data_IF_195898075092
#
_entry.id   IF_195898075092
#
_cell.length_a   1.000
_cell.length_b   1.000
_cell.length_c   1.000
_cell.angle_alpha   90.00
_cell.angle_beta   90.00
_cell.angle_gamma   90.00
#
_symmetry.space_group_name_H-M   'P 1'
#
loop_
_entity.id
_entity.type
_entity.pdbx_description
1 polymer ?
#
# COMPACT_ATOMS: atom_id res chain seq x y z
N UNK A 1 8.44 -7.67 -1.77
CA UNK A 1 6.68 -7.30 -1.92
C UNK A 1 6.46 -6.11 -1.05
N UNK A 2 5.54 -5.31 -1.61
CA UNK A 2 5.02 -4.67 -1.26
C UNK A 2 4.14 -4.85 0.35
N UNK A 3 3.75 -5.73 0.61
CA UNK A 3 3.08 -6.27 2.00
C UNK A 3 2.33 -7.53 1.53
N UNK A 4 2.04 -8.43 2.91
CA UNK A 4 1.31 -10.11 3.23
C UNK A 4 0.25 -9.83 2.22
N UNK A 5 -0.77 -8.88 2.03
CA UNK A 5 -1.91 -8.61 1.63
C UNK A 5 -2.23 -9.60 0.30
N UNK A 6 -3.31 -10.33 0.28
CA UNK A 6 -3.75 -11.43 -0.77
C UNK A 6 -3.56 -11.01 -2.26
N UNK A 7 -3.78 -9.63 -2.29
CA UNK A 7 -4.05 -8.65 -4.03
C UNK A 7 -2.32 -8.49 -4.08
N UNK A 8 -1.01 -8.62 -3.20
CA UNK A 8 0.11 -8.39 -3.66
C UNK A 8 1.06 -9.90 -3.01
N UNK A 9 0.37 -10.70 -2.74
CA UNK A 9 1.22 -11.45 -2.61
C UNK A 9 0.68 -13.41 -2.92
N UNK A 10 -0.49 -13.48 -3.38
CA UNK A 10 -1.28 -14.53 -3.48
C UNK A 10 -0.72 -15.30 -5.31
N UNK A 11 -0.30 -14.21 -5.81
CA UNK A 11 0.74 -14.64 -7.23
C UNK A 11 2.41 -15.04 -6.80
N UNK A 12 3.22 -14.46 -5.84
CA UNK A 12 4.59 -14.48 -5.46
C UNK A 12 5.26 -15.98 -5.76
N UNK A 13 4.31 -16.56 -5.32
CA UNK A 13 4.89 -18.11 -5.44
C UNK A 13 4.93 -18.55 -6.86
N UNK A 14 3.90 -18.33 -7.82
CA UNK A 14 3.93 -18.87 -8.92
C UNK A 14 5.30 -18.24 -9.64
N UNK A 15 5.22 -16.65 -9.98
CA UNK A 15 5.96 -15.22 -10.17
C UNK A 15 7.44 -15.69 -10.15
N UNK A 16 7.64 -16.01 -8.80
CA UNK A 16 9.19 -16.67 -8.42
C UNK A 16 9.45 -18.08 -9.22
N UNK A 17 8.51 -19.07 -9.17
CA UNK A 17 8.91 -20.56 -10.24
C UNK A 17 9.07 -20.02 -11.57
N UNK A 18 8.06 -19.59 -12.19
CA UNK A 18 8.24 -18.75 -13.75
C UNK A 18 9.70 -17.83 -13.92
N UNK A 19 10.09 -17.41 -12.86
CA UNK A 19 11.03 -15.83 -13.47
C UNK A 19 12.57 -17.28 -12.57
N UNK A 20 12.92 -18.57 -12.44
CA UNK A 20 13.88 -19.47 -12.30
C UNK A 20 13.85 -19.27 -10.57
N UNK A 21 13.21 -19.53 -9.61
CA UNK A 21 13.29 -19.22 -8.55
C UNK A 21 13.61 -17.72 -7.99
N UNK A 22 13.35 -16.90 -8.39
CA UNK A 22 13.57 -15.83 -7.89
C UNK A 22 13.26 -15.47 -6.51
N UNK A 23 14.27 -15.25 -5.57
CA UNK A 23 13.87 -14.81 -4.18
C UNK A 23 12.79 -13.63 -3.90
N UNK A 24 11.65 -14.06 -2.93
CA UNK A 24 10.85 -13.08 -2.43
C UNK A 24 10.66 -12.48 -1.64
N UNK A 25 10.90 -11.39 -1.40
CA UNK A 25 11.66 -10.48 -0.14
C UNK A 25 10.39 -9.98 0.30
N UNK A 26 9.64 -9.43 2.01
CA UNK A 26 9.27 -9.30 1.96
C UNK A 26 9.23 -8.75 3.69
N UNK A 27 8.83 -7.82 4.15
CA UNK A 27 9.19 -6.71 5.16
C UNK A 27 8.64 -8.11 6.37
N UNK A 28 9.75 -8.46 7.61
CA UNK A 28 9.50 -9.20 8.76
C UNK A 28 9.03 -9.26 9.50
N UNK A 29 7.31 -8.11 9.48
CA UNK A 29 6.20 -8.43 10.25
C UNK A 29 5.16 -9.06 9.23
N UNK A 30 5.77 -9.34 7.81
CA UNK A 30 4.85 -10.05 7.01
C UNK A 30 4.94 -11.58 6.88
N UNK A 31 6.15 -11.66 7.28
CA UNK A 31 6.67 -13.59 7.04
C UNK A 31 6.15 -14.74 7.25
N UNK A 32 6.00 -14.47 8.26
CA UNK A 32 5.07 -15.49 8.90
C UNK A 32 3.75 -15.82 8.05
N UNK A 33 3.39 -14.99 7.76
CA UNK A 33 1.70 -15.25 7.68
C UNK A 33 1.89 -15.62 6.09
N UNK A 34 3.04 -15.75 5.06
CA UNK A 34 3.29 -16.48 4.08
C UNK A 34 4.04 -17.49 4.27
N UNK A 35 4.77 -17.82 5.07
CA UNK A 35 5.60 -18.79 5.51
C UNK A 35 4.55 -19.95 5.95
N UNK A 36 3.22 -19.40 6.68
CA UNK A 36 2.24 -20.72 7.10
C UNK A 36 0.89 -20.68 6.55
N UNK A 37 1.06 -19.89 5.06
CA UNK A 37 -0.05 -20.01 4.65
C UNK A 37 -1.55 -18.96 5.09
N UNK A 38 -1.42 -18.58 5.99
CA UNK A 38 -2.35 -17.60 6.89
C UNK A 38 -3.60 -17.28 5.82
N UNK A 39 -4.42 -17.72 5.42
CA UNK A 39 -5.42 -16.84 4.47
C UNK A 39 -6.37 -15.72 5.55
N UNK A 40 -6.37 -16.17 6.53
CA UNK A 40 -7.23 -14.61 7.52
C UNK A 40 -6.16 -13.39 7.51
N UNK A 41 -5.06 -13.34 8.26
CA UNK A 41 -3.90 -12.01 8.29
C UNK A 41 -3.75 -11.55 6.41
N UNK A 42 -3.77 -12.19 5.87
CA UNK A 42 -3.76 -11.94 4.28
C UNK A 42 -4.58 -11.99 3.88
N UNK A 43 -5.84 -11.92 4.34
CA UNK A 43 -7.16 -11.38 3.59
C UNK A 43 -8.02 -12.90 2.74
N UNK A 44 -6.85 -13.24 2.35
CA UNK A 44 -7.04 -14.57 1.05
C UNK A 44 -8.60 -15.20 1.34
N UNK A 45 -9.19 -15.24 2.08
CA UNK A 45 -10.43 -15.81 2.86
C UNK A 45 -11.37 -14.66 2.38
N UNK A 46 -10.84 -13.16 1.79
CA UNK A 46 -12.23 -12.35 1.43
C UNK A 46 -11.80 -12.59 -0.33
N UNK A 47 -11.21 -13.57 -0.73
CA UNK A 47 -11.02 -13.62 -2.21
C UNK A 47 -11.95 -14.98 -2.51
N UNK A 48 -12.08 -15.47 -1.33
CA UNK A 48 -12.64 -17.21 -2.01
C UNK A 48 -11.23 -17.83 -2.18
N UNK A 49 -10.54 -17.63 -1.76
CA UNK A 49 -9.06 -18.11 -1.73
C UNK A 49 -8.27 -18.75 -0.63
N UNK A 50 -7.31 -19.54 -0.85
CA UNK A 50 -6.40 -19.83 -0.14
C UNK A 50 -5.12 -19.16 -0.16
N UNK A 51 -3.91 -18.89 0.69
CA UNK A 51 -3.23 -18.40 0.83
C UNK A 51 -1.94 -19.63 0.41
N UNK A 52 -1.17 -19.48 -0.75
CA UNK A 52 -0.06 -20.29 -0.97
C UNK A 52 1.53 -20.50 0.20
N UNK A 53 1.50 -21.53 0.49
CA UNK A 53 2.74 -21.11 1.71
C UNK A 53 4.04 -20.70 0.44
N UNK A 54 4.62 -19.71 1.22
CA UNK A 54 5.62 -19.21 0.19
C UNK A 54 6.86 -18.26 1.02
N UNK A 55 8.11 -19.39 0.71
CA UNK A 55 9.14 -19.05 1.08
C UNK A 55 9.80 -17.58 0.54
N UNK A 56 10.18 -17.00 1.75
CA UNK A 56 10.49 -15.71 2.06
C UNK A 56 11.62 -15.12 2.70
N UNK A 57 12.76 -14.59 1.93
CA UNK A 57 13.66 -13.53 2.70
C UNK A 57 13.38 -12.04 3.02
N UNK A 58 13.84 -11.65 4.31
CA UNK A 58 13.46 -11.10 5.07
C UNK A 58 14.13 -9.17 4.02
N UNK A 59 13.12 -8.22 4.13
CA UNK A 59 13.68 -6.73 3.40
C UNK A 59 13.24 -6.28 4.63
N UNK A 60 14.07 -4.67 5.36
CA UNK A 60 13.81 -3.91 6.37
C UNK A 60 14.06 -2.67 5.55
N UNK A 61 13.46 -1.45 6.16
CA UNK A 61 13.30 0.01 6.27
C UNK A 61 15.12 0.18 5.66
N UNK A 62 15.15 0.90 4.39
CA UNK A 62 16.75 1.33 3.97
C UNK A 62 17.26 0.26 3.60
N UNK A 63 17.17 -1.15 3.27
CA UNK A 63 17.52 -2.20 2.48
C UNK A 63 17.92 -1.64 1.40
N UNK A 64 19.15 -1.69 0.21
CA UNK A 64 19.21 -1.62 -0.94
C UNK A 64 19.77 -2.73 -1.74
N UNK A 65 18.99 -2.48 -3.00
CA UNK A 65 18.82 -3.59 -3.85
C UNK A 65 19.62 -2.87 -5.81
N UNK A 66 20.73 -4.09 -5.89
CA UNK A 66 21.37 -2.77 -7.06
C UNK A 66 20.41 -3.11 -8.40
N UNK A 67 20.18 -2.10 -9.12
CA UNK A 67 19.72 -2.09 -10.23
C UNK A 67 19.93 -1.56 -11.41
N UNK A 68 20.84 -2.66 -12.24
CA UNK A 68 21.65 -1.93 -13.10
C UNK A 68 22.31 -1.25 -12.92
N UNK A 69 22.93 0.13 -13.48
CA UNK A 69 23.66 1.64 -12.79
C UNK A 69 23.02 1.75 -11.71
N UNK A 70 21.75 1.58 -11.26
CA UNK A 70 21.19 2.46 -9.76
C UNK A 70 20.66 1.17 -9.13
N UNK A 71 20.23 1.90 -8.12
CA UNK A 71 19.44 1.19 -7.04
C UNK A 71 18.18 1.63 -6.44
N UNK A 72 17.37 0.49 -5.91
CA UNK A 72 15.82 0.26 -5.28
C UNK A 72 16.19 0.22 -3.24
N UNK A 73 15.74 1.68 -3.31
CA UNK A 73 15.78 1.71 -1.81
C UNK A 73 14.18 1.00 -1.02
N UNK A 74 14.22 0.19 -0.28
CA UNK A 74 13.45 -0.32 0.45
C UNK A 74 12.95 0.87 1.34
N UNK A 75 11.66 1.13 1.81
CA UNK A 75 11.07 1.93 2.82
C UNK A 75 9.91 1.37 3.55
N UNK A 76 10.07 1.38 5.21
CA UNK A 76 8.72 1.26 5.28
C UNK A 76 7.75 1.72 5.91
N UNK A 77 6.81 1.64 5.34
CA UNK A 77 5.71 2.87 5.19
C UNK A 77 4.45 2.55 5.86
N UNK A 78 4.49 2.26 7.09
CA UNK A 78 3.29 1.60 7.24
C UNK A 78 1.86 2.25 7.43
N UNK A 79 0.48 1.58 7.90
CA UNK A 79 -0.44 2.29 8.04
C UNK A 79 -1.50 1.76 7.17
N UNK A 80 -1.20 0.94 6.25
CA UNK A 80 -2.30 0.18 5.76
C UNK A 80 -2.45 -1.46 6.47
N UNK A 81 -1.22 -1.74 6.64
CA UNK A 81 -0.41 -2.87 7.81
C UNK A 81 1.12 -2.54 7.86
N UNK A 82 1.03 -3.43 9.07
CA UNK A 82 2.72 -3.23 10.06
C UNK A 82 3.46 -3.28 8.78
N UNK A 83 3.16 -4.37 7.83
CA UNK A 83 4.30 -4.97 6.92
C UNK A 83 4.60 -4.04 5.90
N UNK A 84 3.82 -2.92 5.46
CA UNK A 84 3.81 -2.29 4.41
C UNK A 84 5.40 -1.54 3.73
N UNK A 85 5.39 -1.89 2.43
CA UNK A 85 6.64 -1.43 2.21
C UNK A 85 6.29 -0.85 0.92
N UNK A 86 7.29 0.17 0.52
CA UNK A 86 7.56 0.57 -0.72
C UNK A 86 9.08 0.56 -1.22
N UNK A 87 8.83 1.01 -2.61
CA UNK A 87 10.65 0.99 -3.35
C UNK A 87 10.54 2.54 -4.18
N UNK A 88 11.75 2.91 -3.70
CA UNK A 88 12.37 4.10 -3.95
C UNK A 88 13.42 3.95 -5.10
N UNK A 89 13.42 4.98 -6.31
CA UNK A 89 14.47 4.50 -7.50
C UNK A 89 15.22 6.04 -7.54
N UNK A 90 15.97 6.45 -6.43
CA UNK A 90 16.33 7.97 -6.26
C UNK A 90 16.86 8.31 -7.77
N UNK A 91 17.78 7.13 -8.99
CA UNK A 91 18.13 8.06 -9.89
C UNK A 91 17.03 7.96 -10.39
N UNK A 92 15.73 7.87 -10.83
CA UNK A 92 14.51 8.09 -11.26
C UNK A 92 13.58 9.09 -10.96
N UNK A 93 13.79 9.56 -10.28
CA UNK A 93 13.21 10.38 -8.92
C UNK A 93 11.55 9.38 -9.14
N UNK A 94 11.73 8.00 -8.84
CA UNK A 94 10.67 7.19 -8.94
C UNK A 94 10.55 6.09 -7.84
N UNK A 95 8.90 6.29 -7.34
CA UNK A 95 7.91 5.40 -5.88
C UNK A 95 7.17 4.53 -6.25
N UNK A 96 7.38 3.78 -6.27
CA UNK A 96 6.04 2.19 -6.21
C UNK A 96 5.48 2.42 -4.41
N UNK A 97 4.55 2.96 -4.57
CA UNK A 97 3.77 3.01 -3.19
C UNK A 97 2.79 2.04 -2.55
N UNK A 98 3.12 0.51 -3.42
CA UNK A 98 2.73 -0.51 -2.63
C UNK A 98 0.67 0.04 -2.15
N UNK A 99 0.02 -0.60 -0.81
CA UNK A 99 -0.58 0.03 -0.67
C UNK A 99 -1.10 1.49 0.36
N UNK A 100 0.06 1.94 0.21
CA UNK A 100 0.11 3.21 1.10
C UNK A 100 -1.20 4.16 0.69
N UNK A 101 -0.21 4.29 -1.17
CA UNK A 101 -1.22 4.78 -2.12
C UNK A 101 -1.66 3.54 -2.96
N UNK A 102 -2.72 3.45 -3.24
CA UNK A 102 -3.42 2.40 -3.60
C UNK A 102 -3.97 2.94 -5.11
N UNK A 103 -4.35 4.29 -5.09
CA UNK A 103 -4.52 5.52 -6.31
C UNK A 103 -4.58 6.25 -6.22
N UNK A 104 -4.10 7.47 -6.86
CA UNK A 104 -4.43 8.84 -7.10
C UNK A 104 -5.78 9.43 -6.13
N UNK A 105 -6.55 8.47 -7.07
CA UNK A 105 -8.24 9.45 -6.76
C UNK A 105 -8.98 8.66 -5.46
N UNK A 106 -8.08 8.00 -4.82
CA UNK A 106 -8.50 6.50 -3.73
C UNK A 106 -7.99 6.38 -2.82
N UNK A 107 -8.01 6.95 -1.01
CA UNK A 107 -7.34 6.86 -0.36
C UNK A 107 -7.15 5.32 -0.06
N UNK A 108 -6.14 4.86 1.20
CA UNK A 108 -5.42 3.90 1.15
C UNK A 108 -6.78 3.47 2.61
N UNK A 109 -6.91 2.11 2.64
CA UNK A 109 -7.82 1.62 4.23
C UNK A 109 -6.49 1.65 5.40
N UNK A 110 -7.21 1.67 6.73
CA UNK A 110 -6.97 0.95 7.90
C UNK A 110 -7.53 0.48 8.66
N UNK A 111 -8.32 -0.32 8.34
CA UNK A 111 -8.97 -0.78 9.01
C UNK A 111 -9.09 -2.25 9.08
N UNK A 112 -7.61 -2.49 8.48
CA UNK A 112 -7.23 -3.87 8.28
C UNK A 112 -6.26 -4.29 9.31
N UNK A 113 -6.17 -5.31 9.66
CA UNK A 113 -5.16 -6.46 11.18
C UNK A 113 -3.94 -5.55 10.74
N UNK A 114 -3.48 -4.93 11.73
CA UNK A 114 -2.58 -4.07 12.07
C UNK A 114 -2.47 -2.60 11.32
N UNK A 115 -3.34 -2.07 10.63
CA UNK A 115 -3.66 -1.11 9.90
C UNK A 115 -3.85 0.10 11.21
N UNK A 116 -3.01 1.11 11.17
CA UNK A 116 -3.23 2.49 11.83
C UNK A 116 -3.06 3.68 11.49
N UNK A 117 -4.16 4.66 11.54
CA UNK A 117 -4.45 5.18 10.67
C UNK A 117 -3.41 6.74 10.94
N UNK A 118 -2.66 7.10 12.24
CA UNK A 118 -2.13 8.35 12.33
C UNK A 118 -0.55 7.43 12.02
N UNK A 119 -0.09 6.32 11.53
CA UNK A 119 1.12 5.66 10.61
C UNK A 119 0.69 5.92 9.14
N UNK A 120 -0.21 6.16 8.65
CA UNK A 120 -0.17 6.59 7.31
C UNK A 120 -0.17 7.65 7.23
N UNK A 121 -0.56 8.67 7.88
CA UNK A 121 -0.11 10.32 7.81
C UNK A 121 1.75 10.65 7.75
N UNK A 122 1.98 9.82 9.03
CA UNK A 122 3.52 9.39 9.48
C UNK A 122 4.32 9.19 7.49
N UNK A 123 3.47 8.16 7.24
CA UNK A 123 4.00 7.59 6.20
C UNK A 123 4.25 8.27 4.60
N UNK A 124 3.14 9.08 4.48
CA UNK A 124 2.71 9.96 3.94
C UNK A 124 3.84 11.06 3.66
N UNK A 125 4.08 11.27 4.65
CA UNK A 125 4.52 13.06 5.44
C UNK A 125 6.09 12.54 4.82
N UNK A 126 6.43 11.07 5.21
CA UNK A 126 7.93 10.43 4.90
C UNK A 126 7.86 10.81 3.35
N UNK A 127 7.20 10.08 2.71
CA UNK A 127 7.34 10.10 1.04
C UNK A 127 7.35 11.30 0.37
N UNK A 128 6.66 12.23 1.22
CA UNK A 128 6.59 13.98 0.61
C UNK A 128 7.85 14.81 0.56
N UNK A 129 8.83 14.04 1.43
CA UNK A 129 9.94 14.56 1.66
C UNK A 129 11.26 14.61 0.20
N UNK A 130 10.56 13.75 -0.18
CA UNK A 130 11.21 12.59 -1.55
C UNK A 130 11.56 14.16 -2.66
N UNK A 131 12.29 13.60 -3.57
CA UNK A 131 11.96 13.85 -4.49
C UNK A 131 11.31 13.03 -5.53
N UNK A 132 9.91 13.24 -6.08
CA UNK A 132 9.39 12.34 -6.71
C UNK A 132 9.07 13.13 -8.41
N UNK A 133 9.45 12.60 -9.18
CA UNK A 133 8.74 12.51 -10.72
C UNK A 133 7.59 11.69 -10.83
N UNK A 134 7.87 10.44 -10.65
CA UNK A 134 6.58 9.72 -11.03
C UNK A 134 6.28 8.84 -9.55
N UNK A 135 4.99 8.61 -8.99
CA UNK A 135 4.84 8.06 -8.23
C UNK A 135 3.90 6.58 -9.43
N UNK A 136 4.83 5.53 -8.66
CA UNK A 136 3.53 4.08 -9.12
C UNK A 136 2.86 3.83 -8.24
N UNK A 137 1.44 3.71 -8.34
CA UNK A 137 0.43 3.56 -7.47
C UNK A 137 -0.08 1.71 -7.23
N UNK A 138 -0.39 1.14 -6.52
CA UNK A 138 -1.33 -0.39 -6.46
C UNK A 138 -1.59 -0.55 -7.70
N UNK A 139 -2.66 0.07 -8.09
CA UNK A 139 -3.95 0.35 -9.25
C UNK A 139 -4.23 1.32 -9.86
N UNK A 140 -4.29 1.34 -11.26
CA UNK A 140 -4.11 2.84 -12.01
C UNK A 140 -3.23 2.72 -12.60
N UNK A 141 -2.69 4.34 -13.23
CA UNK A 141 -1.91 4.72 -14.41
C UNK A 141 -0.90 5.36 -13.03
N UNK A 142 0.22 5.60 -13.69
CA UNK A 142 1.52 6.21 -12.77
C UNK A 142 0.90 7.90 -12.85
N UNK A 143 1.06 8.18 -11.67
CA UNK A 143 1.16 9.61 -11.09
C UNK A 143 2.40 10.19 -11.31
N UNK A 144 2.04 11.31 -12.81
CA UNK A 144 3.67 11.85 -13.16
C UNK A 144 3.47 13.45 -13.10
N UNK A 145 5.22 14.18 -12.86
CA UNK A 145 5.03 15.30 -12.90
C UNK A 145 5.17 16.03 -11.51
N UNK A 146 6.13 16.34 -11.12
CA UNK A 146 6.22 17.16 -9.46
C UNK A 146 5.16 17.76 -9.24
N UNK A 147 4.46 18.42 -9.87
CA UNK A 147 3.41 19.60 -9.43
C UNK A 147 2.44 18.17 -9.13
N UNK A 148 1.88 17.64 -9.94
CA UNK A 148 0.76 16.49 -9.61
C UNK A 148 1.39 15.53 -8.63
N UNK A 149 2.27 15.19 -8.80
CA UNK A 149 2.53 14.38 -7.25
C UNK A 149 2.48 14.79 -6.04
N UNK A 150 2.68 16.26 -6.03
CA UNK A 150 2.62 16.97 -4.68
C UNK A 150 1.30 16.76 -4.12
N UNK A 151 0.35 17.17 -5.57
CA UNK A 151 -1.03 17.72 -4.91
C UNK A 151 -1.49 16.45 -4.35
N UNK A 152 -0.99 15.46 -5.52
CA UNK A 152 -2.24 14.34 -4.74
C UNK A 152 -1.00 13.54 -3.75
N UNK A 153 -0.23 13.55 -3.43
CA UNK A 153 0.20 13.38 -1.88
C UNK A 153 -0.14 14.60 -0.87
N UNK A 154 -0.92 15.89 -1.03
CA UNK A 154 -0.77 16.76 -0.08
C UNK A 154 -2.85 16.28 0.08
N UNK A 155 -3.59 15.98 -0.91
CA UNK A 155 -4.89 15.67 -0.92
C UNK A 155 -5.48 14.32 -0.44
N UNK A 156 -4.20 13.46 -0.42
CA UNK A 156 -3.96 12.52 0.89
C UNK A 156 -3.87 12.47 1.95
N UNK A 157 -2.76 13.83 2.50
CA UNK A 157 -2.28 13.88 3.70
C UNK A 157 -3.41 14.42 4.57
N UNK A 158 -4.43 15.71 3.66
CA UNK A 158 -5.08 16.53 4.31
C UNK A 158 -6.22 15.56 4.81
N UNK A 159 -6.43 14.47 4.06
CA UNK A 159 -7.76 13.67 3.99
C UNK A 159 -7.65 12.69 5.21
N UNK A 160 -6.56 12.06 5.47
CA UNK A 160 -5.99 11.21 6.92
C UNK A 160 -5.49 12.20 7.74
N UNK A 161 -5.60 13.53 7.84
CA UNK A 161 -5.50 14.33 8.84
C UNK A 161 -6.50 14.71 9.45
N UNK A 162 -7.56 14.76 8.54
CA UNK A 162 -8.85 15.34 8.97
C UNK A 162 -9.84 13.97 9.79
N UNK A 163 -9.28 12.44 8.93
CA UNK A 163 -9.88 11.73 9.71
C UNK A 163 -9.08 11.01 11.35
N UNK A 164 -7.91 11.60 11.23
CA UNK A 164 -7.16 11.62 12.77
C UNK A 164 -8.52 12.32 13.81
N UNK A 165 -8.46 13.76 13.23
CA UNK A 165 -9.05 14.58 13.92
C UNK A 165 -10.62 14.40 14.43
N UNK A 166 -10.68 13.55 13.51
CA UNK A 166 -12.58 13.22 13.71
C UNK A 166 -12.65 11.55 14.05
N UNK A 167 -11.63 11.25 14.67
CA UNK A 167 -11.37 9.60 15.38
C UNK A 167 -11.92 8.32 13.81
N UNK A 168 -11.34 8.66 13.11
CA UNK A 168 -11.41 7.69 12.20
C UNK A 168 -12.39 7.48 11.42
N UNK A 169 -13.60 9.09 11.16
CA UNK A 169 -14.27 9.23 10.64
C UNK A 169 -13.91 9.96 9.38
N UNK A 170 -14.20 9.51 7.99
CA UNK A 170 -14.50 9.64 6.52
C UNK A 170 -14.80 11.14 6.65
N UNK A 171 -14.04 12.24 5.70
CA UNK A 171 -14.46 13.69 5.87
C UNK A 171 -15.87 13.46 4.71
N UNK A 172 -16.83 14.47 4.68
CA UNK A 172 -18.01 14.31 3.75
C UNK A 172 -17.33 15.10 2.73
N UNK A 173 -16.42 16.33 2.54
CA UNK A 173 -16.58 17.24 1.65
C UNK A 173 -15.42 16.74 0.70
N UNK A 174 -14.75 15.70 0.71
CA UNK A 174 -13.70 15.10 0.44
C UNK A 174 -14.48 14.42 -1.14
N UNK A 175 -13.88 15.42 -2.27
CA UNK A 175 -14.58 15.16 -3.69
C UNK A 175 -13.26 13.95 -4.20
N UNK A 176 -14.54 12.45 -3.92
CA UNK A 176 -14.18 11.57 -4.66
C UNK A 176 -14.09 12.02 -6.21
N UNK A 177 -12.54 11.77 -7.00
CA UNK A 177 -12.60 11.89 -8.48
C UNK A 177 -13.74 10.78 -9.39
N UNK A 178 -14.34 10.71 -10.29
CA UNK A 178 -15.30 10.07 -10.57
C UNK A 178 -14.73 8.12 -10.40
N UNK A 179 -16.29 7.81 -10.04
CA UNK A 179 -15.33 6.23 -9.70
C UNK A 179 -15.69 5.21 -11.07
N UNK A 180 -14.50 5.28 -11.87
CA UNK A 180 -14.44 5.02 -13.04
C UNK A 180 -13.82 3.43 -12.83
N UNK A 181 -13.40 3.38 -11.51
CA UNK A 181 -12.40 2.20 -11.21
C UNK A 181 -12.65 1.46 -10.48
N UNK A 182 -13.24 -0.23 -10.79
CA UNK A 182 -13.07 -0.92 -9.93
C UNK A 182 -12.08 -1.17 -8.47
N UNK A 183 -13.14 -0.77 -7.37
CA UNK A 183 -12.37 -0.87 -6.37
C UNK A 183 -12.58 -2.45 -6.18
N UNK A 184 -10.74 -3.08 -5.79
CA UNK A 184 -10.63 -4.29 -5.91
C UNK A 184 -10.24 -4.77 -4.18
N UNK A 185 -11.07 -3.88 -3.07
CA UNK A 185 -10.97 -4.82 -1.68
C UNK A 185 -12.22 -5.10 -1.44
N UNK A 186 -12.23 -5.93 -0.78
CA UNK A 186 -13.66 -6.55 -0.16
C UNK A 186 -14.49 -5.40 0.63
N UNK A 187 -15.93 -5.86 0.50
CA UNK A 187 -16.32 -4.46 1.34
C UNK A 187 -16.41 -4.93 2.85
N UNK A 188 -16.75 -3.91 3.88
CA UNK A 188 -16.66 -2.25 3.00
C UNK A 188 -15.69 -2.15 2.22
N UNK A 189 -15.88 -1.45 1.17
CA UNK A 189 -14.22 -1.16 0.50
C UNK A 189 -13.76 0.28 1.41
N UNK A 190 -14.35 0.97 1.82
CA UNK A 190 -14.04 2.25 2.62
C UNK A 190 -14.34 2.17 3.94
N UNK A 191 -14.44 3.14 5.00
CA UNK A 191 -14.46 3.54 6.13
C UNK A 191 -16.61 3.34 6.16
N UNK A 192 -17.03 2.79 6.68
CA UNK A 192 -18.50 2.96 6.84
C UNK A 192 -18.95 4.30 6.79
N UNK A 193 -19.90 5.00 5.61
CA UNK A 193 -20.11 6.31 6.25
C UNK A 193 -21.43 6.00 7.55
N UNK A 194 -21.57 6.51 8.68
CA UNK A 194 -22.72 6.52 9.86
C UNK A 194 -23.56 6.43 9.06
N UNK A 195 -24.67 5.62 9.17
CA UNK A 195 -26.08 5.88 8.38
C UNK A 195 -26.75 7.07 9.87
N UNK A 196 -26.82 8.06 8.87
CA UNK A 196 -27.36 9.01 9.59
C UNK A 196 -28.55 8.50 9.77
N UNK A 197 -29.13 8.14 11.41
CA UNK A 197 -30.21 7.55 11.78
C UNK A 197 -31.38 8.52 11.56
N UNK A 198 -32.33 8.72 10.34
CA UNK A 198 -33.54 8.69 9.95
C UNK A 198 -34.30 9.05 11.25
N UNK A 199 -34.39 9.95 11.66
CA UNK A 199 -35.77 10.09 13.12
C UNK A 199 -37.18 10.81 12.30
#
# INVERSE_FOLDING_TARGET
MTSRRFPCSGGADFLSSQLGNCPIHIHSEGQSALETGDFFTTWANRFDSDMPFTKTDIVEDGDVFALGDGQVCAMALPGHCSDSMAYYIPEKELLITGQLLPRADRPTRWDMPTGCLPDIVSSLRAIKKLKLETVIPLQGPAIKGKSHVNEVLQRHIEFFEECVEREGRAPKSWSRPAQTALWLTPHPPWPLEEKEDIN
#
